data_IF_683035721844
#
_entry.id   IF_683035721844
#
_cell.length_a   1.000
_cell.length_b   1.000
_cell.length_c   1.000
_cell.angle_alpha   90.00
_cell.angle_beta   90.00
_cell.angle_gamma   90.00
#
_symmetry.space_group_name_H-M   'P 1'
#
loop_
_entity.id
_entity.type
_entity.pdbx_description
1 polymer ?
#
# COMPACT_ATOMS: atom_id res chain seq x y z
N UNK A 1 -15.98 2.80 -6.73
CA UNK A 1 -15.79 3.94 -7.87
C UNK A 1 -14.82 4.75 -6.88
N UNK A 2 -13.77 4.85 -8.13
CA UNK A 2 -13.27 6.42 -7.98
C UNK A 2 -14.26 7.12 -8.34
N UNK A 3 -14.21 8.45 -7.22
CA UNK A 3 -14.57 10.24 -7.73
C UNK A 3 -15.02 10.73 -8.82
N UNK A 4 -15.78 11.47 -9.70
CA UNK A 4 -15.05 12.04 -10.94
C UNK A 4 -13.50 12.49 -10.92
N UNK A 5 -13.32 13.20 -9.29
CA UNK A 5 -12.52 14.19 -9.65
C UNK A 5 -11.02 13.07 -9.36
N UNK A 6 -11.61 12.46 -8.58
CA UNK A 6 -9.99 11.23 -8.85
C UNK A 6 -10.03 10.85 -9.88
N UNK A 7 -10.92 10.46 -10.85
CA UNK A 7 -10.43 9.54 -12.18
C UNK A 7 -10.17 11.02 -12.91
N UNK A 8 -10.82 12.20 -13.46
CA UNK A 8 -10.00 13.07 -13.91
C UNK A 8 -8.52 13.15 -13.77
N UNK A 9 -7.38 12.84 -12.49
CA UNK A 9 -6.74 12.75 -11.95
C UNK A 9 -5.93 11.33 -12.08
N UNK A 10 -6.19 10.76 -12.28
CA UNK A 10 -6.35 9.62 -12.66
C UNK A 10 -4.83 9.58 -14.08
N UNK A 11 -3.61 8.99 -14.07
CA UNK A 11 -2.51 8.83 -14.91
C UNK A 11 -2.50 7.44 -15.38
N UNK A 12 -3.09 6.72 -14.58
CA UNK A 12 -3.06 5.34 -15.27
C UNK A 12 -3.24 4.49 -13.48
N UNK A 13 -3.10 2.91 -13.96
CA UNK A 13 -3.38 1.67 -12.96
C UNK A 13 -2.66 0.65 -13.67
N UNK A 14 -2.30 -0.17 -12.66
CA UNK A 14 -1.64 -1.86 -13.13
C UNK A 14 -1.67 -2.70 -12.13
N UNK A 15 -2.72 -3.61 -12.34
CA UNK A 15 -2.81 -5.00 -11.36
C UNK A 15 -1.67 -5.43 -11.20
N UNK A 16 -0.68 -5.61 -10.52
CA UNK A 16 1.06 -6.24 -10.30
C UNK A 16 0.61 -7.52 -9.85
N UNK A 17 0.21 -7.90 -9.25
CA UNK A 17 -0.72 -9.40 -8.92
C UNK A 17 -1.96 -9.55 -8.76
N UNK A 18 -2.67 -10.62 -8.47
CA UNK A 18 -3.93 -10.66 -7.68
C UNK A 18 -3.69 -9.95 -5.76
N UNK A 19 -2.37 -9.80 -5.57
CA UNK A 19 -2.15 -8.96 -3.86
C UNK A 19 -2.29 -7.77 -4.37
N UNK A 20 -2.00 -6.88 -5.15
CA UNK A 20 -0.68 -5.76 -5.41
C UNK A 20 -1.62 -4.97 -6.71
N UNK A 21 -2.25 -4.17 -6.19
CA UNK A 21 -2.50 -2.65 -7.35
C UNK A 21 -1.88 -1.53 -7.39
N UNK A 22 -1.75 -1.18 -8.27
CA UNK A 22 -0.82 0.14 -8.26
C UNK A 22 -1.58 1.62 -9.11
N UNK A 23 -1.70 2.79 -8.48
CA UNK A 23 -2.26 3.73 -9.75
C UNK A 23 -1.60 4.53 -9.01
N UNK A 24 -1.58 5.44 -10.59
CA UNK A 24 -0.53 6.83 -10.42
C UNK A 24 -1.98 8.01 -11.06
N UNK A 25 -1.94 8.56 -9.96
CA UNK A 25 -2.61 10.28 -10.18
C UNK A 25 -1.83 11.78 -10.18
N UNK A 26 -2.28 12.62 -10.89
CA UNK A 26 -1.42 13.87 -10.95
C UNK A 26 -1.87 14.46 -9.74
N UNK A 27 -0.71 15.09 -9.14
CA UNK A 27 -1.37 16.37 -8.17
C UNK A 27 -1.16 18.10 -8.57
N UNK A 28 -1.42 18.71 -7.54
CA UNK A 28 -1.96 20.09 -7.75
C UNK A 28 -0.39 20.61 -7.78
N UNK A 29 0.63 19.92 -7.55
CA UNK A 29 2.13 20.49 -7.55
C UNK A 29 2.62 20.34 -9.15
N UNK A 30 3.12 20.66 -9.10
CA UNK A 30 4.05 20.60 -10.77
C UNK A 30 5.13 19.59 -10.89
N UNK A 31 5.27 18.32 -11.58
CA UNK A 31 6.13 17.24 -11.42
C UNK A 31 6.38 17.09 -10.47
N UNK A 32 4.94 16.21 -9.60
CA UNK A 32 4.93 15.86 -8.58
C UNK A 32 3.62 14.86 -8.58
N UNK A 33 3.86 13.58 -9.12
CA UNK A 33 2.77 12.82 -8.78
C UNK A 33 2.97 11.76 -7.38
N UNK A 34 1.30 11.25 -7.68
CA UNK A 34 1.04 10.62 -6.64
C UNK A 34 0.98 9.18 -6.63
N UNK A 35 1.68 8.26 -5.83
CA UNK A 35 1.20 6.79 -6.66
C UNK A 35 0.91 6.29 -4.96
N UNK A 36 -0.62 5.92 -5.54
CA UNK A 36 -1.06 4.44 -4.69
C UNK A 36 -1.11 3.53 -4.74
N UNK A 37 -0.79 2.51 -3.61
CA UNK A 37 -0.20 1.17 -3.58
C UNK A 37 -1.11 0.59 -2.88
N UNK A 38 -2.02 -0.45 -3.48
CA UNK A 38 -2.94 -1.35 -2.48
C UNK A 38 -2.26 -2.69 -2.44
N UNK A 39 -2.22 -3.08 -1.38
CA UNK A 39 -2.17 -4.34 -1.30
C UNK A 39 -2.13 -5.23 0.01
N UNK A 40 -2.11 -6.50 -0.19
CA UNK A 40 -2.82 -7.97 0.62
C UNK A 40 -1.80 -8.91 0.84
N UNK A 41 -0.88 -8.61 1.91
CA UNK A 41 0.22 -9.40 1.97
C UNK A 41 -0.79 -10.72 2.04
N UNK A 42 0.35 -11.91 2.26
CA UNK A 42 -0.13 -13.64 2.64
C UNK A 42 -0.13 -13.35 3.41
N UNK A 43 -0.75 -14.64 3.93
CA UNK A 43 -1.03 -15.10 5.39
C UNK A 43 0.32 -15.43 5.96
N UNK A 44 0.44 -15.85 7.66
CA UNK A 44 1.66 -16.15 7.78
C UNK A 44 2.43 -17.40 7.98
N UNK A 45 1.12 -18.22 7.78
CA UNK A 45 1.27 -19.57 7.18
C UNK A 45 1.84 -19.55 5.36
N UNK A 46 1.34 -18.69 4.48
CA UNK A 46 1.99 -18.61 3.49
C UNK A 46 3.13 -19.44 3.59
N UNK A 47 3.55 -20.39 2.26
CA UNK A 47 5.13 -20.34 1.82
C UNK A 47 6.08 -19.52 1.36
N UNK A 48 7.16 -19.44 1.77
CA UNK A 48 8.44 -18.52 2.20
C UNK A 48 8.29 -18.21 0.63
N UNK A 49 8.24 -19.35 -0.19
CA UNK A 49 8.45 -18.36 -1.63
C UNK A 49 7.36 -17.47 -1.90
N UNK A 50 6.16 -17.46 -1.74
CA UNK A 50 4.69 -16.62 -1.90
C UNK A 50 5.46 -15.51 -1.34
N UNK A 51 5.81 -15.58 0.02
CA UNK A 51 6.31 -14.07 0.65
C UNK A 51 7.12 -13.41 0.00
N UNK A 52 8.11 -14.14 0.02
CA UNK A 52 9.33 -13.63 -0.99
C UNK A 52 9.30 -12.91 -1.73
N UNK A 53 8.27 -13.18 -3.09
CA UNK A 53 7.78 -13.15 -4.07
C UNK A 53 7.01 -11.83 -4.24
N UNK A 54 5.71 -11.85 -3.11
CA UNK A 54 5.18 -10.79 -2.94
C UNK A 54 5.97 -9.23 -2.58
N UNK A 55 6.60 -9.54 -1.68
CA UNK A 55 7.64 -8.33 -1.01
C UNK A 55 8.28 -7.90 -2.35
N UNK A 56 9.46 -8.66 -2.73
CA UNK A 56 10.09 -8.17 -3.87
C UNK A 56 9.30 -7.91 -4.97
N UNK A 57 7.70 -7.80 -5.51
CA UNK A 57 7.05 -7.08 -6.38
C UNK A 57 6.43 -6.03 -5.95
N UNK A 58 6.17 -6.18 -4.69
CA UNK A 58 6.10 -4.62 -3.91
C UNK A 58 7.18 -3.44 -4.27
N UNK A 59 8.21 -4.13 -3.45
CA UNK A 59 9.42 -3.25 -3.49
C UNK A 59 9.70 -2.81 -5.03
N UNK A 60 9.65 -4.00 -5.83
CA UNK A 60 9.99 -3.20 -7.45
C UNK A 60 9.07 -2.04 -7.91
N UNK A 61 7.59 -2.49 -7.04
CA UNK A 61 6.66 -0.94 -7.55
C UNK A 61 6.66 -0.04 -7.08
N UNK A 62 7.39 0.17 -5.36
CA UNK A 62 7.64 1.11 -5.04
C UNK A 62 8.89 2.20 -5.67
N UNK A 63 9.96 1.39 -6.05
CA UNK A 63 11.23 1.43 -6.39
C UNK A 63 10.85 2.35 -8.09
N UNK A 64 9.75 1.99 -8.61
CA UNK A 64 9.45 2.23 -9.73
C UNK A 64 8.76 3.94 -9.92
N UNK A 65 9.01 4.62 -8.78
CA UNK A 65 8.69 6.27 -8.86
C UNK A 65 9.72 7.01 -9.07
N UNK A 66 9.70 8.58 -9.31
CA UNK A 66 10.42 9.34 -9.51
C UNK A 66 10.87 10.23 -8.18
N UNK A 67 12.03 10.43 -7.76
CA UNK A 67 12.50 10.74 -6.82
C UNK A 67 11.57 11.88 -6.27
N UNK A 68 10.72 12.63 -6.77
CA UNK A 68 10.00 13.61 -6.32
C UNK A 68 8.48 13.16 -6.33
N UNK A 69 8.75 11.61 -6.42
CA UNK A 69 7.04 11.52 -6.47
C UNK A 69 6.73 10.80 -4.90
N UNK A 70 5.30 11.20 -4.75
CA UNK A 70 5.19 10.60 -3.21
C UNK A 70 4.15 9.41 -3.22
N UNK A 71 5.07 7.87 -2.58
CA UNK A 71 3.94 7.12 -3.13
C UNK A 71 3.05 6.53 -1.11
N UNK A 72 1.98 6.53 -1.44
CA UNK A 72 1.17 5.75 0.04
C UNK A 72 0.88 4.52 -0.48
N UNK A 73 2.05 3.68 0.45
CA UNK A 73 1.43 2.27 0.73
C UNK A 73 0.01 2.38 1.77
N UNK A 74 -0.55 1.50 1.19
CA UNK A 74 -1.75 0.77 2.25
C UNK A 74 -2.44 -0.42 1.63
N UNK A 75 -3.37 -1.37 2.48
CA UNK A 75 -3.89 -2.32 2.49
C UNK A 75 -3.35 -2.83 3.72
N UNK A 76 -4.19 -4.34 3.69
CA UNK A 76 -3.53 -5.22 4.65
C UNK A 76 -2.60 -5.91 4.78
N UNK A 77 -1.79 -5.52 5.55
CA UNK A 77 -0.18 -6.48 5.66
C UNK A 77 -0.04 -7.89 6.39
N UNK A 78 -1.59 -8.05 7.12
CA UNK A 78 -1.04 -9.52 8.06
C UNK A 78 -0.69 -9.37 9.31
N UNK A 79 0.23 -8.15 9.55
CA UNK A 79 1.02 -7.82 10.67
C UNK A 79 0.42 -8.20 11.85
N UNK A 80 1.46 -9.13 12.23
CA UNK A 80 1.64 -9.73 13.93
C UNK A 80 2.27 -8.44 14.79
N UNK A 81 2.08 -7.41 14.96
CA UNK A 81 2.50 -6.41 15.52
C UNK A 81 3.01 -7.22 17.07
N UNK A 82 4.25 -7.45 17.47
CA UNK A 82 4.62 -8.20 18.13
C UNK A 82 3.47 -7.94 19.35
N UNK A 83 4.54 -8.99 20.64
CA UNK A 83 3.67 -9.25 22.40
C UNK A 83 3.00 -7.96 23.16
N UNK A 84 4.08 -6.62 22.88
CA UNK A 84 4.01 -5.29 23.12
C UNK A 84 2.77 -4.95 22.65
N UNK A 85 1.79 -5.29 21.86
CA UNK A 85 -0.02 -4.74 22.16
C UNK A 85 -0.75 -5.01 23.38
N UNK A 86 -0.08 -5.57 24.43
CA UNK A 86 -1.38 -5.56 25.49
C UNK A 86 -1.39 -4.26 25.95
N UNK A 87 -0.25 -3.89 25.75
CA UNK A 87 -0.41 -2.38 26.04
C UNK A 87 -0.99 -0.83 25.95
N UNK A 88 -0.94 -1.46 24.34
CA UNK A 88 -1.91 -0.19 23.41
C UNK A 88 -3.12 -0.55 23.19
N UNK A 89 -3.59 -1.50 24.06
CA UNK A 89 -5.36 -2.23 23.89
C UNK A 89 -6.10 -1.74 24.74
N UNK A 90 -5.28 -1.65 25.82
CA UNK A 90 -6.05 -0.65 27.10
C UNK A 90 -5.98 0.80 26.98
N UNK A 91 -5.47 1.36 26.61
CA UNK A 91 -5.81 2.88 25.89
C UNK A 91 -7.10 3.08 24.98
N UNK A 92 -7.10 2.02 24.16
CA UNK A 92 -8.18 2.52 23.19
C UNK A 92 -9.82 2.25 23.87
N UNK A 93 -9.57 0.97 24.82
CA UNK A 93 -11.24 0.71 25.30
C UNK A 93 -11.51 1.44 26.38
N UNK A 94 -10.51 2.41 26.60
CA UNK A 94 -11.39 3.67 27.65
C UNK A 94 -11.17 4.90 27.29
N UNK A 95 -11.62 4.86 26.18
CA UNK A 95 -12.04 6.42 25.46
C UNK A 95 -13.21 5.96 24.95
N UNK A 96 -14.19 5.31 24.98
CA UNK A 96 -15.44 4.86 24.98
C UNK A 96 -16.64 4.97 26.18
#
# INVERSE_FOLDING_TARGET
MLTPIAQKDLIGWKPISSRIISAKFTTKRKNINLQIVQCCAPTNDAEEEIKDSFYQQLQAELDNKKTNDIAILMGDFNARLGQTIRAMKKSWVLME
#
